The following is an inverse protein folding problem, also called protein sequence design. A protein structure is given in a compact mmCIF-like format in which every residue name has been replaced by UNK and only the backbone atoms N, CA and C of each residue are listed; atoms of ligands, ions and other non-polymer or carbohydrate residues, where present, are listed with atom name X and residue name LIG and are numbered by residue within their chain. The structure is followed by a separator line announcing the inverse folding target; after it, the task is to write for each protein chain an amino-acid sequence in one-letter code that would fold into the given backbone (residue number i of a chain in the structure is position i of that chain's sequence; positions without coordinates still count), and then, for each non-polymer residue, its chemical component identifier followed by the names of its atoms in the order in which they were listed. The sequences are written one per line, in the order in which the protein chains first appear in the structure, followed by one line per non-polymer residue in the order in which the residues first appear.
data_IF_355220039274
#
_entry.id   IF_355220039274
#
_cell.length_a   1.000
_cell.length_b   1.000
_cell.length_c   1.000
_cell.angle_alpha   90.00
_cell.angle_beta   90.00
_cell.angle_gamma   90.00
#
_symmetry.space_group_name_H-M   'P 1'
#
loop_
_entity.id
_entity.type
_entity.pdbx_description
1 polymer ?
#
# COMPACT_ATOMS: atom_id res chain seq x y z
N UNK A 1 0.11 21.06 -12.05
CA UNK A 1 -0.82 22.10 -11.18
C UNK A 1 -1.28 21.96 -12.45
N UNK A 2 -2.65 20.55 -12.54
CA UNK A 2 -4.00 20.46 -13.54
C UNK A 2 -4.49 19.92 -12.30
N UNK A 3 -5.28 20.55 -11.35
CA UNK A 3 -6.26 20.84 -11.24
C UNK A 3 -7.74 20.71 -11.81
N UNK A 4 -8.17 19.49 -12.42
CA UNK A 4 -9.07 19.21 -13.00
C UNK A 4 -10.40 20.13 -12.31
N UNK A 5 -10.21 21.32 -12.96
CA UNK A 5 -11.24 22.63 -11.88
C UNK A 5 -12.65 21.38 -12.42
N UNK A 6 -12.99 21.24 -11.10
CA UNK A 6 -14.12 20.57 -10.82
C UNK A 6 -15.08 21.58 -10.88
N UNK A 7 -16.19 21.41 -12.33
CA UNK A 7 -17.01 21.99 -12.50
C UNK A 7 -18.43 22.77 -11.52
N UNK A 8 -18.60 24.41 -11.43
CA UNK A 8 -19.46 23.91 -10.19
C UNK A 8 -20.87 23.53 -10.53
N UNK A 9 -21.01 22.58 -11.21
CA UNK A 9 -22.66 22.26 -11.04
C UNK A 9 -22.59 20.62 -11.04
N UNK A 10 -21.74 20.25 -10.26
CA UNK A 10 -21.72 18.72 -9.75
C UNK A 10 -22.88 18.99 -8.15
N UNK A 11 -23.99 18.59 -8.36
CA UNK A 11 -24.84 18.61 -6.84
C UNK A 11 -24.32 18.16 -6.04
N UNK A 12 -23.35 18.61 -5.00
CA UNK A 12 -22.85 18.34 -4.25
C UNK A 12 -24.25 17.82 -3.17
N UNK A 13 -24.20 16.56 -3.15
CA UNK A 13 -25.78 16.09 -2.00
C UNK A 13 -25.28 15.83 -0.49
N UNK A 14 -24.98 17.04 -0.03
CA UNK A 14 -25.00 16.78 1.41
C UNK A 14 -26.12 15.93 2.24
N UNK A 15 -25.52 14.33 2.34
CA UNK A 15 -26.13 13.71 2.93
C UNK A 15 -25.77 13.71 4.46
N UNK A 16 -27.01 14.94 4.67
CA UNK A 16 -27.15 15.11 6.16
C UNK A 16 -27.30 14.42 7.77
N UNK A 17 -27.68 12.89 7.14
CA UNK A 17 -28.41 11.95 8.22
C UNK A 17 -27.98 10.55 7.44
N UNK A 18 -26.40 10.78 7.62
CA UNK A 18 -25.80 9.17 8.23
C UNK A 18 -25.52 9.04 9.00
N UNK A 19 -26.71 7.85 9.55
CA UNK A 19 -26.38 7.70 11.06
C UNK A 19 -25.88 5.86 11.32
N UNK A 20 -24.49 5.75 11.66
CA UNK A 20 -23.69 4.63 11.93
C UNK A 20 -24.08 4.15 13.06
N UNK A 21 -24.86 2.76 13.55
CA UNK A 21 -24.31 2.96 15.14
C UNK A 21 -23.18 0.73 14.88
N UNK A 22 -22.46 1.51 15.75
CA UNK A 22 -21.23 0.57 15.68
C UNK A 22 -21.53 -0.31 16.93
N UNK A 23 -20.99 -1.89 17.25
CA UNK A 23 -20.62 -1.87 18.91
C UNK A 23 -20.04 -2.01 19.57
N UNK A 24 -19.63 -1.91 20.32
CA UNK A 24 -17.92 -1.40 21.27
C UNK A 24 -17.50 -2.61 21.91
N UNK A 25 -16.68 -3.55 21.65
CA UNK A 25 -15.92 -4.37 22.66
C UNK A 25 -15.92 -4.14 24.18
N UNK A 26 -15.84 -4.93 25.12
CA UNK A 26 -14.99 -4.20 26.54
C UNK A 26 -13.85 -3.80 26.44
N UNK A 27 -13.12 -2.94 27.57
CA UNK A 27 -11.74 -2.72 26.91
C UNK A 27 -11.09 -3.66 27.43
N UNK A 28 -9.85 -3.99 26.82
CA UNK A 28 -8.80 -4.94 27.37
C UNK A 28 -7.26 -4.03 26.92
N UNK A 29 -5.97 -4.76 27.39
CA UNK A 29 -4.66 -4.08 27.11
C UNK A 29 -3.94 -4.93 25.94
N UNK A 30 -2.93 -4.78 25.58
CA UNK A 30 -2.57 -5.78 24.51
C UNK A 30 -1.08 -5.54 24.47
N UNK A 31 -0.36 -6.91 24.20
CA UNK A 31 1.34 -6.79 24.21
C UNK A 31 1.78 -6.99 22.85
N UNK A 32 2.87 -6.18 22.70
CA UNK A 32 3.00 -5.97 21.84
C UNK A 32 5.00 -6.92 21.82
N UNK A 33 5.14 -7.34 20.83
CA UNK A 33 6.42 -7.78 20.25
C UNK A 33 6.74 -7.66 18.99
N UNK A 34 7.91 -7.16 18.19
CA UNK A 34 8.17 -7.34 16.97
C UNK A 34 9.39 -8.24 16.90
N UNK A 35 9.19 -9.65 15.87
CA UNK A 35 10.46 -10.17 15.64
C UNK A 35 11.09 -9.61 13.90
N UNK A 36 12.27 -9.58 13.69
CA UNK A 36 13.22 -9.59 12.87
C UNK A 36 13.87 -10.19 12.03
N UNK A 37 13.38 -11.27 11.51
CA UNK A 37 14.28 -12.48 10.99
C UNK A 37 14.42 -12.76 9.61
N UNK A 38 14.46 -13.34 8.75
CA UNK A 38 15.41 -13.55 7.25
C UNK A 38 13.08 -14.11 6.49
N UNK A 39 13.01 -13.73 5.75
CA UNK A 39 11.46 -14.11 4.85
C UNK A 39 11.98 -15.50 4.15
N UNK A 40 12.44 -16.40 4.55
CA UNK A 40 12.46 -17.85 4.65
C UNK A 40 10.67 -18.39 4.78
N UNK A 41 10.52 -19.18 4.04
CA UNK A 41 9.15 -19.82 3.97
C UNK A 41 7.63 -18.91 4.90
N UNK A 42 7.97 -17.65 4.30
CA UNK A 42 6.29 -16.62 4.54
C UNK A 42 5.63 -16.95 3.86
N UNK A 43 5.69 -17.58 2.50
CA UNK A 43 5.17 -18.17 1.90
C UNK A 43 3.59 -19.50 2.55
N UNK A 44 4.74 -19.95 3.61
CA UNK A 44 3.64 -21.31 3.99
C UNK A 44 3.42 -21.24 5.50
N UNK A 45 4.04 -20.01 6.54
CA UNK A 45 3.68 -19.95 7.86
C UNK A 45 3.07 -18.81 8.21
N UNK A 46 2.66 -18.15 7.20
CA UNK A 46 1.68 -16.69 7.30
C UNK A 46 -0.01 -17.17 8.00
N UNK A 47 -0.55 -18.17 7.42
CA UNK A 47 -1.61 -18.32 7.95
C UNK A 47 -1.68 -19.11 9.23
N UNK A 48 -0.14 -20.08 9.75
CA UNK A 48 -0.44 -20.35 11.16
C UNK A 48 -0.10 -19.20 11.85
N UNK A 49 0.86 -17.94 11.57
CA UNK A 49 1.45 -16.77 12.67
C UNK A 49 -0.35 -15.97 12.66
N UNK A 50 -0.89 -16.04 11.97
CA UNK A 50 -2.29 -15.28 11.90
C UNK A 50 -3.51 -16.26 13.15
N UNK A 51 -3.39 -17.71 12.99
CA UNK A 51 -4.27 -18.13 13.92
C UNK A 51 -3.56 -17.88 15.57
N UNK A 52 -1.97 -18.23 15.17
CA UNK A 52 -1.54 -17.51 16.88
C UNK A 52 -1.86 -16.33 17.68
N UNK A 53 -1.65 -15.23 16.86
CA UNK A 53 -2.11 -14.20 17.03
C UNK A 53 -3.05 -13.26 16.58
N UNK A 54 -4.25 -12.71 17.78
CA UNK A 54 -5.06 -12.23 17.27
C UNK A 54 -5.12 -10.96 16.09
N UNK A 55 -4.07 -10.17 16.71
CA UNK A 55 -3.77 -9.42 15.88
C UNK A 55 -2.72 -9.19 14.84
N UNK A 56 -2.19 -10.20 14.52
CA UNK A 56 -1.17 -10.64 14.02
C UNK A 56 -0.97 -9.73 12.56
N UNK A 57 0.29 -9.07 12.26
CA UNK A 57 0.66 -8.51 10.96
C UNK A 57 2.49 -9.08 10.49
N UNK A 58 2.47 -9.07 9.28
CA UNK A 58 3.99 -9.73 9.10
C UNK A 58 4.02 -7.97 7.94
N UNK A 59 5.44 -7.78 8.21
CA UNK A 59 5.58 -6.73 7.40
C UNK A 59 6.94 -7.64 6.71
N UNK A 60 6.68 -7.38 5.28
CA UNK A 60 7.88 -7.94 4.46
C UNK A 60 8.71 -7.25 4.19
N UNK A 61 10.00 -6.88 3.88
CA UNK A 61 11.17 -6.17 2.69
C UNK A 61 11.68 -7.11 1.69
N UNK A 62 11.29 -7.29 0.84
CA UNK A 62 11.61 -7.94 -0.33
C UNK A 62 13.20 -7.65 -0.62
N UNK A 63 13.79 -6.46 -0.42
CA UNK A 63 15.30 -6.17 -0.72
C UNK A 63 16.16 -6.04 0.23
N UNK A 64 15.65 -6.61 1.07
CA UNK A 64 16.07 -6.98 2.71
C UNK A 64 16.28 -8.50 2.68
N UNK A 65 15.57 -9.33 2.51
CA UNK A 65 15.32 -10.95 2.45
C UNK A 65 14.94 -10.81 4.00
N UNK A 66 14.02 -9.73 4.33
CA UNK A 66 13.59 -9.44 5.67
C UNK A 66 12.28 -9.52 6.12
N UNK A 67 12.07 -11.04 7.19
CA UNK A 67 10.16 -10.11 7.72
C UNK A 67 10.31 -9.98 8.86
N UNK A 68 9.20 -9.40 9.56
CA UNK A 68 8.99 -8.41 10.69
C UNK A 68 7.71 -9.07 11.04
N UNK A 69 7.77 -10.38 11.94
CA UNK A 69 6.58 -10.88 12.39
C UNK A 69 5.97 -9.98 14.15
N UNK A 70 4.85 -9.44 13.60
CA UNK A 70 4.28 -9.09 14.83
C UNK A 70 3.39 -9.95 15.81
N UNK A 71 4.03 -10.12 16.90
CA UNK A 71 3.07 -10.91 18.11
C UNK A 71 2.62 -9.97 18.99
N UNK A 72 0.88 -10.31 19.14
CA UNK A 72 0.42 -9.36 19.34
C UNK A 72 -1.32 -9.95 19.81
N UNK A 73 -0.93 -9.73 21.12
CA UNK A 73 -2.12 -10.92 22.05
C UNK A 73 -3.00 -9.71 23.00
N UNK A 74 -4.14 -10.41 22.96
CA UNK A 74 -4.85 -9.45 24.65
C UNK A 74 -4.45 -10.27 25.99
N UNK A 75 -4.20 -9.27 26.43
CA UNK A 75 -3.90 -9.39 28.16
C UNK A 75 -5.05 -8.57 29.29
N UNK A 76 -4.92 -9.53 30.30
CA UNK A 76 -5.95 -8.81 31.19
C UNK A 76 -5.38 -7.13 31.47
N UNK A 77 -6.57 -6.40 31.99
CA UNK A 77 -6.82 -5.43 32.38
C UNK A 77 -5.48 -4.99 33.94
N UNK A 78 -5.51 -5.82 34.44
CA UNK A 78 -4.16 -5.59 35.73
C UNK A 78 -3.15 -5.98 35.12
N UNK A 79 -2.70 -6.70 33.74
CA UNK A 79 -1.31 -6.93 33.35
C UNK A 79 -0.74 -5.37 33.38
N UNK A 80 0.61 -5.32 33.75
CA UNK A 80 1.65 -4.02 34.16
C UNK A 80 1.98 -3.28 32.89
N UNK A 81 1.56 -2.18 32.56
CA UNK A 81 2.07 -1.31 31.22
C UNK A 81 1.30 -0.30 31.04
N UNK A 82 1.24 1.38 30.51
CA UNK A 82 0.64 1.89 29.84
C UNK A 82 1.23 2.16 29.15
N UNK A 83 1.69 1.07 27.42
CA UNK A 83 2.46 1.28 26.60
C UNK A 83 1.45 1.66 25.48
N UNK A 84 1.94 2.50 24.36
CA UNK A 84 1.06 3.53 23.28
C UNK A 84 1.86 3.22 22.00
N UNK A 85 1.54 3.01 20.95
CA UNK A 85 1.74 3.05 19.57
C UNK A 85 2.06 4.08 18.35
N UNK A 86 2.29 4.95 18.52
CA UNK A 86 3.14 6.34 17.85
C UNK A 86 3.47 5.77 16.81
N UNK A 87 2.70 5.26 15.61
CA UNK A 87 3.95 5.07 14.50
C UNK A 87 4.32 5.86 13.72
N UNK A 88 5.86 5.25 13.25
CA UNK A 88 6.32 6.55 12.86
C UNK A 88 6.47 7.39 11.79
N UNK A 89 5.69 6.17 10.83
CA UNK A 89 4.69 7.07 9.61
C UNK A 89 3.67 8.10 9.71
N UNK A 90 3.18 7.86 11.13
CA UNK A 90 2.14 9.33 11.72
C UNK A 90 2.30 10.17 12.43
N UNK A 91 3.71 10.27 12.71
CA UNK A 91 4.35 11.05 13.67
C UNK A 91 4.53 12.64 13.18
N UNK A 92 3.99 13.56 13.69
CA UNK A 92 4.47 15.09 12.81
C UNK A 92 5.65 15.25 13.02
N UNK A 93 6.44 15.64 11.45
CA UNK A 93 7.50 15.99 11.12
C UNK A 93 7.84 17.52 11.22
N UNK A 94 8.93 17.74 10.79
CA UNK A 94 9.39 19.24 10.58
C UNK A 94 9.59 19.07 9.35
N UNK A 95 8.67 20.11 8.71
CA UNK A 95 8.34 20.47 7.47
C UNK A 95 9.40 20.00 6.47
N UNK A 96 10.90 20.85 6.99
CA UNK A 96 11.86 20.97 6.37
C UNK A 96 12.65 19.41 6.62
N UNK A 97 12.22 18.75 7.59
CA UNK A 97 12.79 17.12 7.02
C UNK A 97 11.78 16.35 6.43
N UNK A 98 10.85 16.54 6.37
CA UNK A 98 9.70 16.17 5.03
C UNK A 98 10.09 16.90 4.04
N UNK A 99 10.45 17.72 3.67
CA UNK A 99 10.95 18.76 2.06
C UNK A 99 11.87 18.01 1.61
N UNK A 100 13.46 17.76 2.60
CA UNK A 100 14.70 16.90 2.18
C UNK A 100 14.60 15.62 2.25
N UNK A 101 14.02 15.33 2.78
CA UNK A 101 13.81 13.61 2.21
C UNK A 101 12.85 13.25 1.14
N UNK A 102 12.06 13.91 0.57
CA UNK A 102 11.46 14.27 -0.69
C UNK A 102 12.36 15.06 -1.53
N UNK A 103 12.94 15.89 -1.39
CA UNK A 103 13.75 16.42 -2.03
C UNK A 103 15.12 15.09 -2.82
N UNK A 104 15.43 14.36 -1.91
CA UNK A 104 16.40 13.14 -1.95
C UNK A 104 16.11 12.64 -2.50
N UNK A 105 14.85 11.75 -1.94
CA UNK A 105 14.43 10.41 -2.99
C UNK A 105 14.14 11.50 -4.32
N UNK A 106 13.70 12.17 -4.91
CA UNK A 106 13.42 12.86 -6.11
C UNK A 106 15.11 12.64 -7.31
N UNK A 107 15.82 12.96 -6.27
CA UNK A 107 16.81 13.04 -6.84
C UNK A 107 17.66 11.31 -6.97
N UNK A 108 17.47 10.56 -6.53
CA UNK A 108 17.70 9.12 -6.45
C UNK A 108 16.54 8.63 -7.91
N UNK A 109 15.63 8.94 -7.88
CA UNK A 109 14.45 8.48 -9.01
C UNK A 109 15.06 9.33 -10.15
N UNK A 110 15.45 10.46 -9.98
CA UNK A 110 15.99 11.27 -11.34
C UNK A 110 17.62 10.79 -12.31
N UNK A 111 18.15 10.28 -11.28
CA UNK A 111 19.50 9.65 -11.18
C UNK A 111 19.44 8.26 -11.74
N UNK A 112 18.26 7.40 -11.33
CA UNK A 112 18.11 6.28 -11.61
C UNK A 112 19.41 5.51 -10.97
N UNK A 113 19.83 6.15 -9.41
CA UNK A 113 20.38 5.29 -8.38
C UNK A 113 19.72 4.46 -7.71
N UNK A 114 19.66 3.58 -7.87
CA UNK A 114 19.40 1.96 -7.27
C UNK A 114 20.19 2.33 -5.97
N UNK A 115 21.24 2.28 -5.62
CA UNK A 115 21.98 1.67 -4.91
C UNK A 115 21.97 2.43 -3.67
N UNK A 116 21.75 4.07 -4.03
CA UNK A 116 21.10 5.19 -3.27
C UNK A 116 19.78 4.98 -2.09
N UNK A 117 19.09 4.29 -3.34
CA UNK A 117 17.78 3.85 -2.87
C UNK A 117 17.78 2.73 -2.00
N UNK A 118 18.51 1.68 -1.69
CA UNK A 118 18.79 0.20 -1.59
C UNK A 118 19.66 1.31 -0.11
N UNK A 119 20.08 2.00 0.08
CA UNK A 119 20.84 2.39 1.43
C UNK A 119 19.98 3.63 2.23
N UNK A 120 18.56 4.11 1.59
CA UNK A 120 18.09 4.70 2.40
C UNK A 120 17.16 3.68 2.98
N UNK A 121 16.44 2.93 2.10
CA UNK A 121 15.92 1.86 2.51
C UNK A 121 16.34 1.11 3.75
N UNK A 122 17.38 0.56 3.66
CA UNK A 122 18.53 0.32 4.95
C UNK A 122 18.36 0.92 6.12
N UNK A 123 18.48 2.17 6.10
CA UNK A 123 18.69 3.66 6.99
C UNK A 123 17.14 3.29 7.64
N UNK A 124 15.77 3.60 6.55
CA UNK A 124 14.80 3.41 7.18
C UNK A 124 14.28 2.15 7.90
N UNK A 125 14.26 0.36 7.55
CA UNK A 125 14.30 -0.36 8.07
C UNK A 125 15.33 -0.73 9.64
N UNK A 126 16.31 0.43 9.49
CA UNK A 126 17.31 0.32 10.86
C UNK A 126 16.92 1.11 11.86
N UNK A 127 16.08 2.90 11.57
CA UNK A 127 15.78 3.21 12.44
C UNK A 127 14.31 2.57 12.96
N UNK A 128 13.71 2.08 11.84
CA UNK A 128 12.27 1.12 12.48
C UNK A 128 12.57 0.28 13.85
N UNK A 129 13.45 -0.32 13.13
CA UNK A 129 14.30 -1.52 14.51
C UNK A 129 14.37 -0.73 15.74
N UNK A 130 15.23 0.12 15.79
CA UNK A 130 15.34 0.87 16.88
C UNK A 130 14.30 1.73 17.73
N UNK A 131 13.62 2.24 16.70
CA UNK A 131 12.47 2.55 17.71
C UNK A 131 11.13 1.90 17.72
N UNK A 132 11.22 0.80 17.70
CA UNK A 132 9.95 -0.05 17.25
C UNK A 132 8.89 0.51 16.23
N UNK A 133 9.09 0.42 15.32
CA UNK A 133 8.33 1.49 14.54
C UNK A 133 7.41 2.42 15.38
N UNK A 134 7.76 2.89 16.39
CA UNK A 134 6.68 3.85 17.13
C UNK A 134 6.12 3.39 18.41
N UNK A 135 6.37 2.22 18.97
CA UNK A 135 6.00 1.81 20.00
C UNK A 135 6.79 2.46 21.11
N UNK A 136 6.14 2.90 22.31
CA UNK A 136 6.90 3.48 23.86
C UNK A 136 6.42 2.97 25.03
N UNK A 137 7.05 2.49 25.71
CA UNK A 137 6.46 1.51 27.27
C UNK A 137 5.95 2.32 28.25
N UNK A 138 6.59 3.53 27.84
CA UNK A 138 6.03 4.60 29.28
C UNK A 138 5.07 5.92 28.43
N UNK A 139 4.73 5.60 27.36
CA UNK A 139 4.39 7.05 26.15
C UNK A 139 5.14 7.50 26.00
N UNK A 140 6.88 7.76 26.12
CA UNK A 140 7.80 8.69 25.92
C UNK A 140 9.11 8.09 24.64
N UNK A 141 9.18 7.02 25.50
CA UNK A 141 10.24 6.21 24.77
C UNK A 141 10.46 4.28 24.88
N UNK A 142 10.72 3.69 23.50
CA UNK A 142 10.73 2.69 23.75
C UNK A 142 11.86 2.21 24.69
N UNK A 143 11.67 1.06 25.47
CA UNK A 143 12.36 0.69 26.71
C UNK A 143 12.95 -1.07 26.17
N UNK A 144 12.06 -1.71 25.71
CA UNK A 144 11.87 -2.88 25.21
C UNK A 144 10.53 -4.10 24.98
N UNK A 145 10.58 -4.98 24.40
CA UNK A 145 9.35 -5.70 24.28
C UNK A 145 9.29 -6.66 25.03
N UNK A 146 7.91 -7.11 25.41
CA UNK A 146 6.96 -7.01 25.31
C UNK A 146 6.15 -5.40 25.57
N UNK A 147 5.80 -4.86 24.68
CA UNK A 147 5.20 -3.45 24.87
C UNK A 147 3.63 -3.43 25.42
N UNK A 148 3.51 -3.07 26.43
CA UNK A 148 2.23 -3.67 27.01
C UNK A 148 1.08 -2.25 27.41
N UNK A 149 -0.05 -2.23 26.59
CA UNK A 149 -0.76 -1.04 26.51
C UNK A 149 -2.08 -0.95 26.39
N UNK A 150 -3.00 -0.32 27.04
CA UNK A 150 -4.67 -0.24 26.16
C UNK A 150 -4.70 -0.20 24.87
N UNK A 151 -5.64 -1.27 24.24
CA UNK A 151 -6.30 -1.20 23.27
C UNK A 151 -5.94 -0.10 22.32
N UNK A 152 -6.79 0.98 23.05
CA UNK A 152 -7.62 2.27 22.55
C UNK A 152 -6.07 2.97 21.87
N UNK A 153 -5.17 2.61 23.00
CA UNK A 153 -4.00 3.98 23.02
C UNK A 153 -2.70 2.53 21.98
N UNK A 154 -2.82 1.15 21.72
CA UNK A 154 -1.97 0.40 20.60
C UNK A 154 -2.61 0.32 19.32
N UNK A 155 -3.72 0.75 19.35
CA UNK A 155 -4.59 0.49 17.75
C UNK A 155 -4.33 1.96 16.95
N UNK A 156 -4.95 3.05 17.88
CA UNK A 156 -4.93 4.37 17.06
C UNK A 156 -3.26 4.55 17.09
N UNK A 157 -2.75 4.82 15.73
CA UNK A 157 -1.12 5.14 15.50
C UNK A 157 -1.18 6.20 14.11
N UNK A 158 -0.61 7.35 15.62
CA UNK A 158 -0.60 9.18 14.89
C UNK A 158 -0.78 10.05 15.58
N UNK A 159 0.22 10.84 15.64
CA UNK A 159 0.30 12.29 16.53
C UNK A 159 0.14 13.78 15.53
N UNK A 160 0.60 13.31 14.50
CA UNK A 160 0.68 14.14 13.51
C UNK A 160 -0.21 15.62 13.01
N UNK A 161 -1.87 15.33 13.30
CA UNK A 161 -2.59 16.00 13.49
C UNK A 161 -3.31 16.81 14.79
N UNK A 162 -2.26 16.31 15.72
CA UNK A 162 -2.22 16.70 17.62
C UNK A 162 -1.17 17.70 17.76
N UNK A 163 -0.66 17.89 16.59
CA UNK A 163 0.66 18.64 16.78
C UNK A 163 0.10 20.25 16.94
N UNK A 164 0.76 21.02 17.98
CA UNK A 164 0.59 22.56 17.17
C UNK A 164 1.60 23.27 17.21
N UNK A 165 2.56 22.76 16.99
CA UNK A 165 3.86 23.45 16.56
C UNK A 165 3.85 23.84 14.64
N UNK A 166 3.91 25.11 14.55
CA UNK A 166 3.50 25.88 13.23
C UNK A 166 4.72 25.09 12.19
N UNK A 167 6.15 24.69 12.53
CA UNK A 167 7.32 24.27 11.59
C UNK A 167 6.78 22.69 11.27
N UNK A 168 5.64 21.99 12.14
CA UNK A 168 5.68 20.71 11.97
C UNK A 168 4.12 20.11 11.08
N UNK A 169 4.18 19.16 10.39
CA UNK A 169 3.08 18.32 10.06
C UNK A 169 3.04 17.25 9.40
N UNK A 170 1.89 16.70 8.99
CA UNK A 170 2.06 14.86 8.69
C UNK A 170 3.03 14.81 7.64
N UNK A 171 4.03 14.10 6.66
CA UNK A 171 5.17 14.27 6.02
C UNK A 171 4.49 14.46 4.65
N UNK A 172 3.02 14.03 4.55
CA UNK A 172 2.54 14.35 3.23
C UNK A 172 1.33 15.26 3.07
N UNK A 173 1.69 16.23 4.16
CA UNK A 173 0.54 17.31 3.96
C UNK A 173 0.83 17.68 2.57
N UNK A 174 -0.51 17.70 1.48
CA UNK A 174 -0.08 18.32 0.45
C UNK A 174 0.03 19.75 0.15
N UNK A 175 -0.27 20.43 1.73
CA UNK A 175 0.42 21.95 1.46
C UNK A 175 2.03 22.00 1.55
N UNK A 176 2.81 20.91 1.97
CA UNK A 176 4.47 20.83 1.78
C UNK A 176 4.60 20.03 0.91
N UNK A 177 6.05 20.69 0.35
CA UNK A 177 6.24 19.09 -0.94
C UNK A 177 6.95 18.56 -0.12
N UNK A 178 6.24 17.59 0.93
CA UNK A 178 6.63 16.70 1.59
C UNK A 178 6.53 15.19 0.81
N UNK A 179 6.50 14.08 1.47
CA UNK A 179 6.15 12.72 0.70
C UNK A 179 4.83 12.77 -0.61
N UNK A 180 4.96 11.82 -1.82
CA UNK A 180 4.17 12.06 -2.28
C UNK A 180 4.40 10.16 -3.20
N UNK A 181 3.01 9.50 -2.40
CA UNK A 181 3.41 7.91 -3.02
C UNK A 181 2.34 7.64 -2.92
N UNK A 182 2.32 5.99 -4.39
CA UNK A 182 0.92 5.56 -4.21
C UNK A 182 1.09 4.78 -3.26
N UNK A 183 -0.09 4.27 -2.57
CA UNK A 183 -0.66 3.01 -1.68
C UNK A 183 -1.25 1.75 -2.97
N UNK A 184 -0.96 0.97 -3.00
CA UNK A 184 -1.46 -0.44 -3.64
C UNK A 184 -1.98 -1.29 -2.55
N UNK A 185 -3.39 -2.06 -2.51
CA UNK A 185 -3.67 -2.99 -1.45
C UNK A 185 -4.41 -3.56 -2.14
N UNK A 186 -4.24 -4.91 -1.80
CA UNK A 186 -4.87 -5.88 -2.65
C UNK A 186 -5.11 -7.40 -1.47
N UNK A 187 -6.49 -7.91 -1.74
CA UNK A 187 -7.08 -8.78 -1.20
C UNK A 187 -7.17 -9.78 -1.81
N UNK A 188 -6.39 -11.42 -0.98
CA UNK A 188 -6.58 -12.28 -1.45
C UNK A 188 -6.95 -13.31 -1.03
N UNK A 189 -7.87 -14.12 -1.65
CA UNK A 189 -8.23 -15.47 -0.64
C UNK A 189 -6.93 -15.91 -0.03
N UNK A 190 -7.19 -16.59 1.13
CA UNK A 190 -5.87 -16.85 1.71
C UNK A 190 -5.44 -18.55 0.94
N UNK A 191 -5.96 -18.75 0.37
CA UNK A 191 -5.30 -20.06 -0.08
C UNK A 191 -4.96 -20.02 -1.38
N UNK A 192 -4.44 -19.05 -1.87
CA UNK A 192 -4.12 -18.15 -3.41
C UNK A 192 -2.84 -17.48 -2.89
N UNK A 193 -2.11 -17.07 -1.29
CA UNK A 193 -1.45 -16.35 -0.83
C UNK A 193 -0.01 -16.62 -0.85
N UNK A 194 0.10 -17.83 -0.82
CA UNK A 194 1.40 -18.52 -0.62
C UNK A 194 2.22 -18.21 -2.31
N UNK A 195 1.23 -18.72 -3.30
CA UNK A 195 1.41 -18.66 -4.63
C UNK A 195 1.97 -16.94 -5.11
N UNK A 196 1.12 -16.21 -4.86
CA UNK A 196 1.66 -15.35 -5.36
C UNK A 196 2.93 -14.12 -4.58
N UNK A 197 3.24 -14.93 -3.03
CA UNK A 197 4.84 -15.12 -2.95
C UNK A 197 5.51 -15.26 -3.48
N UNK A 198 5.02 -16.94 -3.75
CA UNK A 198 6.18 -16.84 -4.79
C UNK A 198 6.99 -16.45 -6.14
N UNK A 199 5.71 -16.00 -6.56
CA UNK A 199 6.33 -15.35 -7.81
C UNK A 199 6.59 -13.90 -7.70
N UNK A 200 6.41 -13.30 -6.32
CA UNK A 200 6.95 -12.02 -5.87
C UNK A 200 8.52 -12.43 -5.67
N UNK A 201 8.61 -13.37 -4.97
CA UNK A 201 9.98 -14.15 -4.82
C UNK A 201 10.72 -14.29 -5.98
N UNK A 202 10.42 -15.05 -7.05
CA UNK A 202 10.86 -15.10 -8.34
C UNK A 202 11.41 -13.55 -8.71
N UNK A 203 10.18 -12.49 -8.97
CA UNK A 203 10.77 -11.44 -9.23
C UNK A 203 11.80 -10.66 -8.35
N UNK A 204 11.54 -10.51 -7.19
CA UNK A 204 12.68 -10.69 -5.96
C UNK A 204 14.22 -10.93 -6.95
N UNK A 205 14.53 -12.38 -6.97
CA UNK A 205 15.47 -13.14 -7.22
C UNK A 205 16.46 -12.75 -8.09
N UNK A 206 15.72 -11.94 -9.42
CA UNK A 206 16.15 -11.38 -10.81
C UNK A 206 16.82 -9.95 -10.37
N UNK A 207 16.46 -9.11 -9.16
CA UNK A 207 17.47 -8.19 -9.01
C UNK A 207 16.69 -7.90 -7.68
N UNK A 208 16.99 -8.14 -6.21
CA UNK A 208 16.84 -7.99 -4.84
C UNK A 208 16.56 -6.26 -4.44
N UNK A 209 17.38 -5.42 -5.38
CA UNK A 209 17.88 -4.25 -5.44
C UNK A 209 16.55 -3.06 -6.28
N UNK A 210 15.72 -3.89 -7.18
CA UNK A 210 14.52 -3.07 -7.43
C UNK A 210 13.47 -3.08 -6.70
N UNK A 211 13.41 -3.56 -5.59
CA UNK A 211 12.58 -3.60 -4.35
C UNK A 211 12.63 -2.54 -3.54
N UNK A 212 13.85 -2.45 -3.27
CA UNK A 212 14.58 -1.21 -2.23
C UNK A 212 13.62 0.44 -2.31
N UNK A 213 12.73 0.18 -3.16
CA UNK A 213 11.96 1.82 -3.43
C UNK A 213 10.69 1.41 -2.48
N UNK A 214 10.26 0.41 -2.02
CA UNK A 214 9.18 -0.15 -1.04
C UNK A 214 9.20 -0.08 0.12
N UNK A 215 10.47 -1.00 0.42
CA UNK A 215 11.82 -0.81 1.41
C UNK A 215 11.70 0.47 1.74
N UNK A 216 12.13 1.29 1.22
CA UNK A 216 12.30 2.82 1.72
C UNK A 216 10.87 3.42 2.56
N UNK A 217 9.68 2.63 2.33
CA UNK A 217 8.68 3.16 3.05
C UNK A 217 8.13 2.12 4.18
N UNK A 218 7.12 0.97 3.88
CA UNK A 218 7.03 -0.14 4.78
C UNK A 218 6.93 -1.49 4.29
N UNK A 219 7.79 -1.98 3.12
CA UNK A 219 7.84 -2.65 2.75
C UNK A 219 6.42 -3.67 2.28
N UNK A 220 6.09 -4.67 1.78
CA UNK A 220 4.84 -4.96 2.23
C UNK A 220 3.92 -5.62 3.11
N UNK A 221 3.35 -4.96 3.44
CA UNK A 221 2.37 -5.29 5.04
C UNK A 221 1.41 -6.08 4.72
N UNK A 222 1.08 -7.30 5.34
CA UNK A 222 0.69 -8.42 5.29
C UNK A 222 0.05 -8.98 6.77
N UNK A 223 -1.85 -8.66 5.96
CA UNK A 223 -2.80 -8.58 7.58
C UNK A 223 -3.84 -9.28 6.95
N UNK A 224 -4.72 -9.52 7.85
CA UNK A 224 -5.76 -10.46 7.79
C UNK A 224 -7.18 -10.07 8.02
N UNK A 225 -8.17 -10.38 6.92
CA UNK A 225 -9.58 -9.81 7.27
C UNK A 225 -10.61 -11.43 6.97
N UNK A 226 -11.44 -11.32 7.83
CA UNK A 226 -12.32 -12.29 8.37
C UNK A 226 -13.42 -12.29 7.32
N UNK A 227 -13.48 -13.63 7.01
CA UNK A 227 -14.98 -13.54 5.84
C UNK A 227 -15.98 -12.52 6.48
N UNK A 228 -16.91 -12.46 5.36
CA UNK A 228 -18.16 -11.52 6.18
C UNK A 228 -19.34 -11.82 4.41
N UNK A 229 -20.35 -11.60 5.00
CA UNK A 229 -21.74 -11.57 3.92
C UNK A 229 -21.88 -10.61 2.97
N UNK A 230 -21.13 -9.55 3.30
CA UNK A 230 -21.07 -8.19 2.74
C UNK A 230 -21.08 -8.22 0.70
N UNK A 231 -22.14 -7.79 -0.01
CA UNK A 231 -22.01 -8.17 -1.24
C UNK A 231 -20.62 -7.54 -1.86
N UNK A 232 -19.98 -6.77 -1.64
CA UNK A 232 -18.78 -6.21 -1.96
C UNK A 232 -17.57 -6.66 -0.82
N UNK A 233 -17.86 -7.82 0.02
CA UNK A 233 -17.00 -8.19 1.13
C UNK A 233 -16.05 -9.30 0.67
N UNK A 234 -15.26 -9.78 1.81
CA UNK A 234 -14.86 -11.10 1.58
C UNK A 234 -15.41 -12.09 1.57
N UNK A 235 -15.87 -12.94 0.85
CA UNK A 235 -16.65 -14.32 0.95
C UNK A 235 -15.73 -15.65 2.02
N UNK A 236 -14.69 -15.37 2.13
CA UNK A 236 -13.39 -16.18 2.97
C UNK A 236 -12.75 -14.79 3.42
N UNK A 237 -12.14 -16.15 4.71
CA UNK A 237 -10.77 -15.89 5.20
C UNK A 237 -9.67 -14.84 4.02
N UNK A 238 -9.24 -14.22 3.99
CA UNK A 238 -8.72 -13.23 3.28
C UNK A 238 -7.37 -12.79 3.92
N UNK A 239 -6.24 -12.62 3.32
CA UNK A 239 -4.66 -12.02 3.53
C UNK A 239 -4.95 -10.91 2.57
N UNK A 240 -4.77 -9.30 2.97
CA UNK A 240 -4.78 -8.42 2.29
C UNK A 240 -2.99 -7.81 2.51
N UNK A 241 -2.24 -7.41 0.92
CA UNK A 241 -1.27 -6.89 1.77
C UNK A 241 -1.68 -4.98 1.18
N UNK A 242 -0.42 -4.46 1.33
CA UNK A 242 -0.28 -2.80 1.15
C UNK A 242 0.97 -2.74 1.41
N UNK A 243 1.34 -2.28 0.45
CA UNK A 243 2.73 -1.66 -0.30
C UNK A 243 2.35 0.06 -0.86
N UNK A 244 3.73 0.78 -0.13
CA UNK A 244 3.58 2.11 -0.61
C UNK A 244 4.91 2.60 -1.53
N UNK A 245 4.97 3.18 -2.56
CA UNK A 245 5.91 3.14 -3.46
C UNK A 245 5.88 5.00 -4.34
N UNK A 246 7.14 5.07 -4.61
CA UNK A 246 7.40 6.57 -5.35
C UNK A 246 5.89 6.65 -5.91
N UNK A 247 5.60 8.13 -5.91
CA UNK A 247 4.99 8.87 -7.11
C UNK A 247 5.05 10.48 -6.97
N UNK A 248 5.75 10.67 -8.65
CA UNK A 248 6.44 11.80 -9.42
C UNK A 248 5.26 13.03 -9.24
N UNK A 249 5.58 13.98 -9.03
CA UNK A 249 4.76 15.36 -9.32
C UNK A 249 4.38 15.39 -10.43
N UNK A 250 4.80 15.30 -11.58
CA UNK A 250 4.40 14.95 -12.91
C UNK A 250 3.83 13.33 -13.05
N UNK A 251 2.27 13.66 -14.03
CA UNK A 251 2.46 12.26 -13.91
C UNK A 251 2.73 12.06 -15.31
N UNK A 252 3.92 12.80 -16.26
CA UNK A 252 4.28 12.28 -17.61
C UNK A 252 5.92 11.97 -16.94
N UNK A 253 5.94 12.01 -15.36
CA UNK A 253 7.50 11.20 -14.98
C UNK A 253 7.21 10.07 -14.30
N UNK A 254 8.26 8.98 -15.38
CA UNK A 254 8.42 7.87 -15.35
C UNK A 254 9.05 7.82 -13.23
N UNK A 255 9.31 6.22 -12.79
CA UNK A 255 9.83 6.18 -11.61
C UNK A 255 10.94 4.99 -11.74
N UNK A 256 12.02 5.47 -11.35
CA UNK A 256 13.15 4.06 -11.09
C UNK A 256 12.22 2.83 -10.84
N UNK A 257 12.57 1.63 -11.31
CA UNK A 257 11.72 0.02 -11.13
C UNK A 257 10.88 0.19 -11.46
N UNK A 258 9.81 0.76 -12.21
CA UNK A 258 8.10 1.00 -12.63
C UNK A 258 7.85 0.19 -12.76
N UNK A 259 8.48 -0.98 -13.95
CA UNK A 259 8.10 -1.93 -14.07
C UNK A 259 7.88 -3.34 -13.10
N UNK A 260 8.78 -3.02 -12.04
CA UNK A 260 8.91 -4.03 -11.09
C UNK A 260 7.37 -3.72 -10.34
N UNK A 261 6.98 -2.59 -10.11
CA UNK A 261 5.78 -2.28 -9.40
C UNK A 261 4.50 -2.69 -10.11
N UNK A 262 4.17 -2.58 -11.67
CA UNK A 262 3.21 -2.43 -12.27
C UNK A 262 3.37 -4.36 -12.64
N UNK A 263 4.04 -4.45 -12.13
CA UNK A 263 4.45 -6.27 -12.35
C UNK A 263 4.16 -6.79 -11.25
N UNK A 264 4.36 -6.63 -10.07
CA UNK A 264 3.43 -6.50 -9.05
C UNK A 264 2.16 -6.58 -8.52
N UNK A 265 1.75 -5.63 -9.31
CA UNK A 265 0.00 -5.35 -8.98
C UNK A 265 -0.49 -6.40 -10.37
N UNK A 266 -0.21 -6.41 -11.63
CA UNK A 266 -0.47 -7.52 -12.45
C UNK A 266 -0.58 -8.78 -11.68
N UNK A 267 0.69 -9.31 -11.39
CA UNK A 267 0.50 -10.68 -10.83
C UNK A 267 -0.41 -10.52 -9.55
N UNK A 268 -0.69 -9.59 -8.74
CA UNK A 268 -1.87 -9.44 -7.54
C UNK A 268 -3.19 -9.46 -8.31
N UNK A 269 -3.46 -8.51 -9.36
CA UNK A 269 -4.64 -8.11 -9.18
C UNK A 269 -5.00 -8.81 -11.11
N UNK A 270 -4.44 -9.53 -11.57
CA UNK A 270 -4.91 -10.41 -12.66
C UNK A 270 -4.45 -11.53 -12.61
N UNK A 271 -3.48 -12.24 -12.59
CA UNK A 271 -2.73 -13.32 -12.56
C UNK A 271 -3.95 -13.93 -11.49
N UNK A 272 -3.40 -13.29 -10.04
CA UNK A 272 -4.05 -13.94 -8.56
C UNK A 272 -6.02 -13.59 -8.42
N UNK A 273 -6.23 -12.56 -9.34
CA UNK A 273 -7.70 -11.92 -9.10
C UNK A 273 -7.84 -11.50 -8.12
N UNK A 274 -7.23 -11.05 -7.22
CA UNK A 274 -7.03 -10.07 -5.84
C UNK A 274 -7.91 -9.42 -6.13
N UNK A 275 -8.76 -8.83 -5.21
CA UNK A 275 -9.84 -7.91 -5.13
C UNK A 275 -9.47 -6.47 -4.94
N UNK A 276 -9.51 -5.25 -5.13
CA UNK A 276 -9.00 -4.35 -4.60
C UNK A 276 -9.27 -3.59 -3.30
N UNK A 277 -8.61 -2.89 -2.77
CA UNK A 277 -9.45 -2.31 -1.60
C UNK A 277 -9.89 -0.99 -1.97
N UNK A 278 -11.43 -0.52 -1.58
CA UNK A 278 -11.41 0.49 -2.47
C UNK A 278 -11.67 1.88 -2.53
N UNK A 279 -10.67 2.10 -0.93
CA UNK A 279 -10.63 3.19 -1.21
C UNK A 279 -8.98 3.24 -1.23
N UNK A 280 -8.43 2.57 -2.03
CA UNK A 280 -6.92 2.82 -2.11
C UNK A 280 -6.59 2.11 -3.66
N UNK A 281 -5.41 2.48 -4.02
CA UNK A 281 -4.84 1.52 -5.37
C UNK A 281 -5.02 3.17 -6.89
N UNK A 282 -4.27 2.51 -7.82
CA UNK A 282 -4.32 3.40 -8.87
C UNK A 282 -5.64 2.61 -10.06
N UNK A 283 -6.39 2.90 -10.72
CA UNK A 283 -7.38 2.71 -11.55
C UNK A 283 -7.48 1.05 -12.14
N UNK A 284 -6.39 0.57 -12.44
CA UNK A 284 -5.91 -0.53 -12.95
C UNK A 284 -6.47 -1.46 -12.15
N UNK A 285 -6.45 -1.41 -10.85
CA UNK A 285 -6.43 -2.37 -10.12
C UNK A 285 -8.42 -3.19 -9.60
N UNK A 286 -8.76 -1.65 -10.06
CA UNK A 286 -10.35 -1.95 -10.52
C UNK A 286 -11.03 -2.05 -11.93
N UNK A 287 -10.25 -2.55 -12.41
CA UNK A 287 -10.53 -2.70 -14.09
C UNK A 287 -11.19 -3.94 -14.02
N UNK A 288 -12.11 -4.51 -14.43
CA UNK A 288 -13.27 -5.60 -14.37
C UNK A 288 -13.58 -6.09 -13.20
N UNK A 289 -13.63 -4.90 -12.06
CA UNK A 289 -14.13 -5.53 -10.25
C UNK A 289 -15.15 -5.96 -10.51
N UNK A 290 -16.20 -6.02 -11.29
CA UNK A 290 -17.77 -6.77 -11.40
C UNK A 290 -16.97 -8.34 -11.11
N UNK A 291 -15.94 -9.05 -12.08
CA UNK A 291 -16.13 -10.48 -11.73
C UNK A 291 -14.80 -10.72 -10.65
N UNK A 292 -14.71 -9.99 -9.86
CA UNK A 292 -13.61 -10.43 -8.23
C UNK A 292 -14.82 -10.25 -7.53
N UNK A 293 -15.86 -10.12 -7.39
CA UNK A 293 -17.03 -9.81 -6.28
C UNK A 293 -18.07 -10.77 -6.66
N UNK A 294 -18.35 -12.36 -6.23
CA UNK A 294 -19.33 -13.34 -6.50
C UNK A 294 -20.55 -12.66 -6.40
N UNK A 295 -21.16 -11.91 -5.61
CA UNK A 295 -21.98 -11.08 -5.22
C UNK A 295 -21.99 -9.98 -5.84
N UNK A 296 -21.70 -9.45 -6.45
CA UNK A 296 -21.39 -8.22 -7.38
C UNK A 296 -23.16 -8.11 -7.74
N UNK A 297 -23.83 -9.04 -8.61
CA UNK A 297 -25.22 -8.77 -9.04
C UNK A 297 -26.03 -7.98 -8.17
N UNK A 298 -25.82 -8.99 -6.75
CA UNK A 298 -27.00 -8.39 -6.04
C UNK A 298 -26.32 -6.90 -5.06
N UNK A 299 -25.46 -6.67 -5.34
CA UNK A 299 -24.81 -5.01 -5.27
C UNK A 299 -26.17 -3.80 -5.82
N UNK A 300 -25.38 -4.40 -7.42
CA UNK A 300 -26.33 -3.87 -8.04
C UNK A 300 -27.58 -3.50 -8.09
N UNK A 301 -28.46 -4.77 -8.00
CA UNK A 301 -29.79 -5.08 -7.50
C UNK A 301 -30.28 -3.82 -6.21
N UNK A 302 -29.09 -4.33 -5.45
CA UNK A 302 -29.30 -3.79 -4.04
C UNK A 302 -29.26 -1.87 -4.19
N UNK A 303 -27.84 -1.63 -4.57
CA UNK A 303 -28.05 -0.27 -5.40
C UNK A 303 -29.43 0.70 -6.32
N UNK A 304 -29.64 -0.04 -7.14
CA UNK A 304 -30.81 0.10 -8.38
C UNK A 304 -32.14 0.41 -7.38
N UNK A 305 -32.12 -0.80 -6.82
CA UNK A 305 -33.17 -0.71 -5.78
C UNK A 305 -33.78 0.85 -4.55
N UNK A 306 -32.32 1.09 -4.17
CA UNK A 306 -32.31 2.06 -2.93
C UNK A 306 -31.53 3.19 -3.58
N UNK A 307 -31.78 3.22 -5.13
CA UNK A 307 -31.06 4.60 -5.79
C UNK A 307 -31.98 5.06 -6.97
N UNK A 308 -33.00 4.72 -7.28
CA UNK A 308 -33.44 4.19 -8.27
C UNK A 308 -33.90 5.36 -9.26
N UNK A 309 -33.40 6.70 -8.98
CA UNK A 309 -33.20 7.99 -9.84
C UNK A 309 -32.16 8.32 -10.39
N UNK A 310 -30.92 7.51 -9.60
CA UNK A 310 -28.97 7.59 -9.70
C UNK A 310 -28.72 8.84 -9.32
N UNK A 311 -28.84 9.03 -7.92
CA UNK A 311 -28.88 10.36 -7.83
C UNK A 311 -27.58 10.32 -6.91
N UNK A 312 -27.03 8.86 -6.71
CA UNK A 312 -25.73 8.83 -5.95
C UNK A 312 -24.50 8.20 -7.17
N UNK A 313 -25.41 8.53 -8.20
CA UNK A 313 -24.01 7.51 -9.70
C UNK A 313 -24.13 8.60 -10.23
N UNK A 314 -22.92 8.61 -11.12
CA UNK A 314 -22.30 9.35 -11.87
C UNK A 314 -21.12 8.42 -12.81
N UNK A 315 -20.27 9.01 -13.78
CA UNK A 315 -19.47 9.24 -14.86
C UNK A 315 -18.53 8.01 -13.80
N UNK A 316 -17.91 8.11 -12.57
CA UNK A 316 -16.71 8.08 -12.32
C UNK A 316 -17.08 6.97 -11.82
N UNK A 317 -18.43 6.79 -11.01
CA UNK A 317 -18.94 5.43 -10.20
C UNK A 317 -19.16 4.14 -10.89
N UNK A 318 -19.42 5.10 -11.81
CA UNK A 318 -20.17 4.17 -12.85
C UNK A 318 -18.81 3.65 -14.41
N UNK A 319 -17.53 3.93 -14.10
CA UNK A 319 -16.78 3.76 -14.78
C UNK A 319 -16.20 2.45 -14.08
N UNK A 320 -16.38 2.81 -12.18
CA UNK A 320 -15.51 2.00 -11.21
C UNK A 320 -16.15 0.77 -11.45
N UNK A 321 -17.78 0.53 -11.78
CA UNK A 321 -18.75 -0.32 -11.56
C UNK A 321 -18.52 -1.18 -12.58
N UNK A 322 -19.17 -0.73 -13.92
CA UNK A 322 -19.41 -1.07 -15.10
C UNK A 322 -18.17 -1.58 -15.86
N UNK A 323 -17.12 -0.93 -15.60
CA UNK A 323 -15.78 -0.73 -16.25
C UNK A 323 -15.98 -0.32 -17.92
N UNK A 324 -15.63 0.81 -17.98
CA UNK A 324 -15.27 1.49 -19.38
C UNK A 324 -14.01 1.26 -19.73
N UNK A 325 -13.27 0.98 -20.63
CA UNK A 325 -12.38 1.09 -21.17
C UNK A 325 -12.05 2.84 -21.82
N UNK A 326 -11.08 3.45 -20.86
CA UNK A 326 -10.52 4.13 -21.68
C UNK A 326 -9.76 4.26 -22.65
N UNK A 327 -9.90 5.59 -23.29
CA UNK A 327 -9.19 5.61 -24.25
C UNK A 327 -7.84 6.08 -23.82
N UNK A 328 -6.68 4.98 -24.29
CA UNK A 328 -5.56 4.92 -24.21
C UNK A 328 -5.14 6.26 -24.37
N UNK A 329 -4.00 6.93 -23.82
CA UNK A 329 -3.28 8.31 -24.20
C UNK A 329 -2.20 8.25 -23.65
N UNK A 330 -0.79 9.39 -24.30
CA UNK A 330 0.86 9.19 -24.20
C UNK A 330 0.51 9.31 -22.10
N UNK A 331 1.43 8.72 -22.22
CA UNK A 331 1.81 8.25 -20.56
C UNK A 331 0.81 8.06 -19.81
N UNK A 332 -0.15 7.22 -20.33
CA UNK A 332 -1.45 7.04 -19.45
C UNK A 332 -0.97 5.37 -18.28
N UNK A 333 -0.12 4.83 -18.67
CA UNK A 333 0.51 3.52 -17.96
C UNK A 333 1.58 3.95 -16.65
N UNK A 334 1.59 5.36 -16.68
CA UNK A 334 3.07 6.01 -15.40
C UNK A 334 1.69 6.25 -14.27
N UNK A 335 0.40 6.52 -14.62
CA UNK A 335 -0.41 6.64 -13.29
C UNK A 335 -1.30 5.41 -13.21
N UNK A 336 -1.22 4.33 -13.90
CA UNK A 336 -2.10 3.27 -13.66
C UNK A 336 -3.41 3.59 -14.54
N UNK A 337 -3.29 4.41 -15.24
CA UNK A 337 -4.83 4.75 -16.36
C UNK A 337 -4.88 3.62 -17.77
N UNK A 338 -3.94 3.02 -17.54
CA UNK A 338 -4.23 1.86 -18.77
C UNK A 338 -2.94 0.66 -18.56
N UNK A 339 -3.16 -0.58 -18.95
CA UNK A 339 -1.85 -1.22 -18.92
C UNK A 339 -1.42 -1.05 -20.36
N UNK A 340 0.33 -0.71 -20.10
CA UNK A 340 0.71 -0.14 -21.82
C UNK A 340 0.69 -1.52 -22.85
N UNK A 341 0.28 -0.87 -24.49
CA UNK A 341 0.31 -1.74 -25.28
C UNK A 341 1.12 -1.44 -26.39
N UNK A 342 1.10 0.49 -26.55
CA UNK A 342 2.11 0.76 -27.49
C UNK A 342 3.37 1.60 -26.45
N UNK A 343 4.96 2.11 -26.88
CA UNK A 343 5.29 2.80 -25.52
C UNK A 343 5.11 4.60 -25.58
N UNK A 344 4.24 4.99 -26.70
CA UNK A 344 3.72 6.09 -25.85
C UNK A 344 3.07 5.84 -24.51
N UNK A 345 2.28 4.93 -24.16
CA UNK A 345 1.78 4.88 -23.24
C UNK A 345 2.79 5.04 -21.64
N UNK A 346 3.95 4.81 -22.16
CA UNK A 346 5.41 4.75 -21.21
C UNK A 346 5.88 5.72 -21.09
N UNK A 347 6.10 6.87 -22.11
CA UNK A 347 6.95 7.98 -21.98
C UNK A 347 8.12 7.82 -22.68
N UNK A 348 8.51 7.39 -23.84
CA UNK A 348 9.39 7.30 -24.83
C UNK A 348 10.54 7.85 -24.81
N UNK A 349 10.46 9.63 -24.04
CA UNK A 349 10.86 10.68 -24.45
C UNK A 349 11.92 10.58 -23.30
N UNK A 350 11.16 10.10 -22.27
CA UNK A 350 12.12 9.57 -20.92
C UNK A 350 13.17 8.56 -21.40
N UNK A 351 12.90 7.63 -21.78
CA UNK A 351 14.01 6.13 -21.98
C UNK A 351 12.60 5.34 -21.59
N UNK A 352 11.50 5.57 -21.57
CA UNK A 352 10.35 4.17 -21.18
C UNK A 352 9.96 3.85 -22.07
N UNK A 353 9.76 2.54 -22.27
CA UNK A 353 9.01 1.66 -23.39
C UNK A 353 8.05 0.31 -22.93
N UNK A 354 7.05 -0.13 -23.44
CA UNK A 354 6.06 -0.77 -23.04
C UNK A 354 6.64 -1.94 -23.66
N UNK A 355 6.88 -3.31 -22.47
CA UNK A 355 7.39 -4.42 -21.98
C UNK A 355 6.60 -5.50 -21.69
N UNK A 356 6.88 -6.89 -21.88
CA UNK A 356 6.65 -7.60 -21.01
C UNK A 356 7.24 -7.67 -19.68
N UNK A 357 6.40 -8.72 -18.72
CA UNK A 357 6.93 -8.75 -17.42
C UNK A 357 8.42 -9.29 -17.25
N UNK A 358 8.61 -9.79 -16.37
CA UNK A 358 9.76 -10.98 -16.09
C UNK A 358 9.63 -11.85 -15.48
N UNK A 359 8.94 -12.08 -14.82
CA UNK A 359 8.19 -13.45 -14.37
C UNK A 359 6.59 -13.64 -14.92
N UNK A 360 5.68 -12.89 -15.32
CA UNK A 360 4.48 -12.87 -15.06
C UNK A 360 4.44 -12.08 -16.83
N UNK A 361 4.76 -12.98 -17.52
CA UNK A 361 4.94 -12.56 -19.01
C UNK A 361 3.93 -12.04 -19.89
N UNK A 362 2.34 -12.50 -19.23
CA UNK A 362 1.18 -11.54 -19.61
C UNK A 362 0.99 -10.38 -19.44
N UNK A 363 1.84 -9.98 -18.36
CA UNK A 363 1.87 -8.39 -17.81
C UNK A 363 2.39 -7.47 -18.89
N UNK A 364 2.47 -6.04 -18.85
CA UNK A 364 2.75 -5.01 -19.85
C UNK A 364 3.37 -4.03 -18.97
N UNK A 365 4.03 -3.93 -18.68
CA UNK A 365 4.57 -2.66 -17.85
C UNK A 365 5.99 -1.54 -18.35
N UNK A 366 5.37 -0.53 -18.18
CA UNK A 366 6.98 0.18 -18.42
C UNK A 366 8.52 0.22 -17.88
N UNK A 367 9.00 -0.15 -18.57
CA UNK A 367 10.52 0.03 -18.86
C UNK A 367 11.32 0.69 -18.82
N UNK A 368 12.25 1.23 -18.35
CA UNK A 368 13.57 2.09 -18.72
C UNK A 368 14.69 1.35 -19.64
N UNK A 369 14.61 1.62 -20.51
CA UNK A 369 15.79 1.80 -22.00
C UNK A 369 17.33 1.00 -20.96
N UNK A 370 17.73 2.01 -20.39
CA UNK A 370 19.13 1.91 -19.63
C UNK A 370 19.32 0.78 -18.94
N UNK A 371 18.54 -0.17 -18.14
CA UNK A 371 17.90 -1.27 -17.81
C UNK A 371 18.67 -2.46 -18.35
N UNK A 372 18.93 -2.43 -19.60
CA UNK A 372 19.76 -3.53 -20.18
C UNK A 372 21.20 -2.39 -20.85
N UNK A 373 22.20 -2.84 -19.44
CA UNK A 373 23.37 -3.08 -19.18
C UNK A 373 23.88 -4.56 -19.27
N UNK A 374 24.09 -5.53 -20.39
CA UNK A 374 24.90 -7.00 -20.15
C UNK A 374 25.93 -6.94 -19.90
N UNK A 375 25.95 -7.22 -18.72
CA UNK A 375 27.47 -7.63 -18.00
C UNK A 375 28.77 -8.70 -19.02
N UNK A 376 28.11 -8.63 -20.47
CA UNK A 376 28.88 -9.58 -21.60
C UNK A 376 29.20 -8.82 -22.90
N UNK A 377 30.54 -7.66 -22.50
CA UNK A 377 31.25 -6.78 -23.47
C UNK A 377 32.21 -6.79 -22.47
N UNK A 378 33.41 -6.78 -22.11
CA UNK A 378 34.61 -6.90 -21.71
C UNK A 378 35.64 -8.04 -21.92
#
# INVERSE_FOLDING_TARGET
MLAKQFSPCSKLLLLNDIQVKLSLEHRFKRSIAFNFTDDNDIENVYIEHAKKYEFADITWYPSRHTAVYRYDVRVPLDAAGDGVYDFIGFQANEILVSQSVRAAEKLLENTGNTEGKCLTASATLGYKKLTANGLKNNGLIFTGYPVIGYQGKMQTSGSCLYSTRIDTSCAWDPRIKGLSFYESTAIFPASKFGDFINDVKKLRDINPQNFCGIDNYNGILIRYIKASEAYLGQSEDSVVIDFNYYRANDQFTPRLNQDVWEELEQIAFFKYGAKPHWAKNRNLAISNVQHKYPKFNLFIEAKNQMDTQNVFSGDWSDEILYGKELVKFDGCALEGQCICSEDRHCSPQKGYYCSHGLVYKEARVCRSSSTFVYPDSL
#
